data_IF_866603952653
#
_entry.id   IF_866603952653
#
_cell.length_a   1.000
_cell.length_b   1.000
_cell.length_c   1.000
_cell.angle_alpha   90.00
_cell.angle_beta   90.00
_cell.angle_gamma   90.00
#
_symmetry.space_group_name_H-M   'P 1'
#
loop_
_entity.id
_entity.type
_entity.pdbx_description
1 polymer ?
#
# COMPACT_ATOMS: atom_id res chain seq x y z
N UNK A 1 24.26 -4.26 -7.30
CA UNK A 1 23.48 -3.42 -6.37
C UNK A 1 23.31 -4.60 -5.05
N UNK A 2 23.09 -4.66 -3.80
CA UNK A 2 22.11 -5.71 -2.86
C UNK A 2 21.28 -5.03 -2.67
N UNK A 3 20.02 -5.64 -2.73
CA UNK A 3 18.83 -5.33 -2.45
C UNK A 3 18.17 -6.03 -1.24
N UNK A 4 18.00 -5.21 0.03
CA UNK A 4 17.06 -6.11 1.13
C UNK A 4 15.70 -5.63 0.54
N UNK A 5 14.94 -6.76 0.22
CA UNK A 5 13.43 -6.71 0.14
C UNK A 5 12.67 -7.19 1.49
N UNK A 6 12.10 -6.69 2.16
CA UNK A 6 11.15 -6.71 3.41
C UNK A 6 9.48 -6.53 3.10
N UNK A 7 8.88 -7.40 3.11
CA UNK A 7 7.62 -7.27 3.58
C UNK A 7 7.58 -7.69 4.68
N UNK A 8 6.50 -6.64 5.72
CA UNK A 8 6.66 -6.92 6.97
C UNK A 8 5.72 -8.30 7.58
N UNK A 9 5.00 -8.45 7.24
CA UNK A 9 3.87 -9.91 7.49
C UNK A 9 4.53 -11.05 7.27
N UNK A 10 4.81 -11.04 6.12
CA UNK A 10 5.43 -12.07 5.41
C UNK A 10 7.10 -12.57 5.90
N UNK A 11 7.57 -11.52 6.32
CA UNK A 11 8.77 -10.94 6.57
C UNK A 11 9.59 -11.09 8.23
N UNK A 12 8.04 -11.77 9.03
CA UNK A 12 8.06 -12.14 10.83
C UNK A 12 8.18 -10.84 11.39
N UNK A 13 7.24 -9.66 11.08
CA UNK A 13 6.38 -8.58 11.61
C UNK A 13 5.46 -8.84 12.69
N UNK A 14 5.47 -10.59 12.67
CA UNK A 14 4.38 -10.90 13.55
C UNK A 14 5.05 -12.31 13.91
N UNK A 15 6.15 -12.62 14.23
CA UNK A 15 6.61 -13.50 14.37
C UNK A 15 6.65 -14.29 15.87
N UNK A 16 6.57 -13.49 16.56
CA UNK A 16 6.38 -13.70 18.27
C UNK A 16 4.86 -13.54 18.29
N UNK A 17 3.48 -14.04 17.51
CA UNK A 17 2.38 -13.34 17.82
C UNK A 17 1.77 -14.10 16.53
N UNK A 18 0.15 -14.21 16.50
CA UNK A 18 -0.47 -15.10 15.73
C UNK A 18 -0.86 -13.85 14.28
N UNK A 19 -0.37 -14.66 13.19
CA UNK A 19 -0.18 -14.40 12.08
C UNK A 19 -2.03 -13.66 11.00
N UNK A 20 -2.35 -12.70 10.73
CA UNK A 20 -3.44 -12.34 10.33
C UNK A 20 -3.42 -13.22 9.45
N UNK A 21 -4.66 -14.03 8.61
CA UNK A 21 -4.67 -14.86 7.65
C UNK A 21 -4.34 -13.98 6.00
N UNK A 22 -5.71 -12.76 6.19
CA UNK A 22 -5.97 -11.98 5.40
C UNK A 22 -4.84 -11.28 4.97
N UNK A 23 -3.97 -10.24 6.14
CA UNK A 23 -2.99 -9.83 5.72
C UNK A 23 -1.78 -10.56 5.03
N UNK A 24 -1.37 -11.89 5.80
CA UNK A 24 -0.46 -12.70 5.07
C UNK A 24 -0.16 -13.04 3.55
N UNK A 25 -2.09 -13.10 3.33
CA UNK A 25 -2.55 -13.53 1.89
C UNK A 25 -2.04 -12.52 1.23
N UNK A 26 -2.04 -11.01 1.63
CA UNK A 26 -2.22 -9.88 0.66
C UNK A 26 -0.81 -9.50 0.46
N UNK A 27 0.27 -9.81 1.66
CA UNK A 27 1.36 -9.61 2.08
C UNK A 27 2.09 -10.72 0.81
N UNK A 28 1.86 -12.08 0.55
CA UNK A 28 2.46 -13.01 0.09
C UNK A 28 2.51 -12.54 -1.15
N UNK A 29 1.18 -12.16 -2.00
CA UNK A 29 0.60 -11.34 -3.55
C UNK A 29 1.60 -10.16 -3.41
N UNK A 30 1.95 -9.57 -3.26
CA UNK A 30 2.99 -8.29 -3.19
C UNK A 30 4.02 -9.00 -3.32
N UNK A 31 5.33 -9.71 -2.18
CA UNK A 31 6.30 -10.01 -2.18
C UNK A 31 6.56 -10.96 -3.38
N UNK A 32 5.72 -11.91 -4.11
CA UNK A 32 5.80 -12.80 -4.73
C UNK A 32 5.75 -12.15 -6.21
N UNK A 33 4.92 -11.33 -6.05
CA UNK A 33 4.97 -10.74 -7.70
C UNK A 33 6.44 -9.69 -7.60
N UNK A 34 7.22 -9.33 -6.65
CA UNK A 34 8.26 -8.31 -6.62
C UNK A 34 9.24 -8.87 -6.70
N UNK A 35 9.59 -10.06 -6.38
CA UNK A 35 10.30 -10.97 -6.39
C UNK A 35 10.12 -11.41 -8.20
N UNK A 36 9.07 -11.76 -8.46
CA UNK A 36 9.30 -12.23 -10.22
C UNK A 36 9.88 -11.21 -10.74
N UNK A 37 9.42 -9.87 -10.54
CA UNK A 37 10.13 -8.83 -11.34
C UNK A 37 11.58 -8.73 -11.12
N UNK A 38 12.19 -8.76 -9.93
CA UNK A 38 13.20 -8.32 -9.52
C UNK A 38 14.38 -10.01 -10.20
N UNK A 39 13.54 -11.27 -10.37
CA UNK A 39 13.97 -12.25 -10.98
C UNK A 39 14.60 -11.93 -12.27
N UNK A 40 13.31 -11.20 -12.90
CA UNK A 40 13.67 -10.90 -14.45
C UNK A 40 14.70 -10.23 -14.57
N UNK A 41 14.98 -9.22 -14.30
CA UNK A 41 15.82 -8.26 -14.11
C UNK A 41 17.31 -8.78 -13.69
N UNK A 42 17.52 -9.59 -12.82
CA UNK A 42 18.76 -10.14 -12.63
C UNK A 42 19.49 -11.17 -13.48
N UNK A 43 18.16 -11.41 -14.80
CA UNK A 43 18.63 -12.11 -15.90
C UNK A 43 18.45 -11.31 -17.04
N UNK A 44 18.05 -10.35 -17.04
CA UNK A 44 18.11 -9.56 -17.92
C UNK A 44 19.49 -7.74 -18.40
N UNK A 45 19.73 -7.79 -16.86
CA UNK A 45 20.87 -6.88 -16.33
C UNK A 45 22.11 -7.24 -16.12
N UNK A 46 22.44 -8.05 -17.15
CA UNK A 46 24.11 -8.95 -16.75
C UNK A 46 25.20 -7.31 -16.67
N UNK A 47 25.15 -6.66 -16.84
CA UNK A 47 25.84 -5.22 -16.80
C UNK A 47 26.09 -4.19 -15.56
N UNK A 48 24.70 -4.87 -14.53
CA UNK A 48 24.45 -4.41 -13.68
C UNK A 48 23.98 -5.16 -12.71
N UNK A 49 24.53 -6.16 -11.92
CA UNK A 49 23.95 -7.47 -11.52
C UNK A 49 23.60 -6.74 -10.57
N UNK A 50 22.24 -7.79 -10.04
CA UNK A 50 21.43 -7.37 -8.95
C UNK A 50 21.27 -8.90 -7.57
N UNK A 51 22.07 -8.62 -6.63
CA UNK A 51 21.67 -10.02 -5.69
C UNK A 51 20.60 -9.14 -4.35
N UNK A 52 19.57 -9.90 -4.07
CA UNK A 52 18.68 -9.88 -3.47
C UNK A 52 18.57 -10.60 -2.46
N UNK A 53 18.48 -10.12 -0.88
CA UNK A 53 17.75 -10.54 0.43
C UNK A 53 16.45 -10.67 0.39
N UNK A 54 15.85 -11.42 0.89
CA UNK A 54 14.42 -11.68 1.49
C UNK A 54 14.72 -11.97 2.71
N UNK A 55 13.72 -11.44 3.49
CA UNK A 55 13.53 -12.05 5.35
C UNK A 55 12.21 -12.70 4.76
N UNK A 56 11.95 -13.68 5.54
CA UNK A 56 10.69 -14.63 5.43
C UNK A 56 10.53 -15.62 7.33
N UNK A 57 9.52 -15.50 7.19
CA UNK A 57 8.49 -16.01 7.94
C UNK A 57 8.70 -17.32 8.09
N UNK A 58 9.07 -18.15 9.20
CA UNK A 58 9.21 -19.89 9.03
C UNK A 58 8.24 -20.14 8.47
N UNK A 59 7.21 -19.91 9.19
CA UNK A 59 5.63 -20.23 8.84
C UNK A 59 5.07 -20.31 7.45
N UNK A 60 5.37 -19.01 6.58
CA UNK A 60 4.87 -18.95 4.99
C UNK A 60 6.42 -19.85 3.95
N UNK A 61 7.74 -20.09 4.68
CA UNK A 61 8.54 -20.25 3.83
C UNK A 61 8.43 -20.71 2.23
N UNK A 62 7.27 -21.72 2.42
CA UNK A 62 6.90 -23.02 1.73
C UNK A 62 5.81 -22.44 0.20
N UNK A 63 5.60 -20.69 0.95
CA UNK A 63 4.48 -20.57 0.48
C UNK A 63 4.78 -18.85 -1.22
N UNK A 64 5.92 -18.95 -1.13
CA UNK A 64 6.65 -18.29 -2.06
C UNK A 64 7.76 -19.26 -2.56
N UNK A 65 8.46 -18.43 -4.06
CA UNK A 65 9.30 -19.24 -4.38
C UNK A 65 10.42 -18.20 -4.52
N UNK A 66 11.39 -18.52 -3.56
CA UNK A 66 12.41 -17.51 -3.28
C UNK A 66 13.66 -18.17 -4.25
N UNK A 67 13.68 -18.98 -4.99
CA UNK A 67 14.93 -19.28 -6.00
C UNK A 67 15.48 -18.46 -6.75
N UNK A 68 16.64 -18.21 -6.60
CA UNK A 68 17.12 -17.38 -6.78
C UNK A 68 18.01 -16.11 -6.29
N UNK A 69 17.19 -16.12 -4.60
CA UNK A 69 17.84 -15.37 -4.28
C UNK A 69 18.16 -15.85 -2.57
N UNK A 70 19.09 -14.78 -2.22
CA UNK A 70 19.64 -14.75 -0.38
C UNK A 70 18.43 -14.82 0.40
N UNK A 71 18.20 -15.51 1.50
CA UNK A 71 17.27 -15.69 1.98
C UNK A 71 17.39 -15.94 3.44
N UNK A 72 16.81 -14.91 4.41
CA UNK A 72 16.64 -15.13 6.26
C UNK A 72 15.44 -15.48 6.50
N UNK A 73 15.52 -16.71 7.06
CA UNK A 73 14.54 -17.05 7.81
C UNK A 73 14.29 -16.35 9.08
N UNK A 74 12.70 -15.95 9.62
CA UNK A 74 12.91 -15.68 10.50
C UNK A 74 11.78 -16.91 11.76
N UNK A 75 12.46 -16.82 12.80
CA UNK A 75 11.45 -17.94 14.02
C UNK A 75 11.24 -17.08 14.58
N UNK A 76 10.91 -17.85 15.28
CA UNK A 76 9.70 -17.17 16.51
C UNK A 76 10.52 -16.94 17.52
N UNK A 77 12.63 -17.12 17.91
CA UNK A 77 13.05 -17.07 18.73
C UNK A 77 13.60 -15.41 18.59
N UNK A 78 13.72 -15.19 17.28
CA UNK A 78 14.46 -14.43 16.31
C UNK A 78 13.74 -12.44 17.14
N UNK A 79 14.52 -11.44 16.78
CA UNK A 79 13.81 -10.63 17.08
C UNK A 79 14.14 -9.84 15.46
N UNK A 80 12.91 -9.30 14.65
CA UNK A 80 13.02 -9.22 13.15
C UNK A 80 13.21 -7.56 13.04
N UNK A 81 13.49 -7.06 13.95
CA UNK A 81 13.73 -5.37 14.12
C UNK A 81 15.22 -5.50 13.87
N UNK A 82 15.67 -6.30 14.91
CA UNK A 82 17.59 -6.48 14.84
C UNK A 82 17.99 -7.31 13.37
N UNK A 83 17.41 -8.62 13.17
CA UNK A 83 17.57 -8.66 11.60
C UNK A 83 17.49 -8.28 10.49
N UNK A 84 16.65 -7.13 10.36
CA UNK A 84 16.39 -6.20 9.90
C UNK A 84 17.22 -5.59 9.45
N UNK A 85 17.77 -4.73 10.39
CA UNK A 85 18.88 -3.92 10.50
C UNK A 85 20.53 -4.19 10.15
N UNK A 86 20.62 -5.60 10.94
CA UNK A 86 21.58 -6.39 10.52
C UNK A 86 21.74 -6.47 9.01
N UNK A 87 20.68 -6.99 8.37
CA UNK A 87 20.76 -7.37 7.07
C UNK A 87 20.79 -6.10 6.05
N UNK A 88 20.31 -5.11 6.48
CA UNK A 88 20.13 -3.91 5.74
C UNK A 88 21.37 -3.51 5.58
N UNK A 89 22.46 -3.63 6.77
CA UNK A 89 23.57 -2.70 7.06
C UNK A 89 24.57 -3.42 6.11
N UNK A 90 24.40 -4.53 5.92
CA UNK A 90 25.08 -5.30 4.23
C UNK A 90 24.57 -5.55 2.71
N UNK A 91 23.46 -4.29 2.94
CA UNK A 91 22.65 -4.12 1.34
C UNK A 91 23.00 -2.70 0.93
N UNK A 92 22.71 -2.34 0.07
CA UNK A 92 22.57 -1.13 -0.91
C UNK A 92 21.83 -0.45 -0.62
N UNK A 93 20.41 -0.82 -0.89
CA UNK A 93 19.18 -0.49 -1.48
C UNK A 93 18.56 -1.87 -0.11
N UNK A 94 16.83 -1.09 0.43
CA UNK A 94 15.97 -1.47 0.91
C UNK A 94 15.01 -1.24 0.50
N UNK A 95 13.85 -1.87 0.34
CA UNK A 95 12.49 -1.96 0.26
C UNK A 95 11.67 -2.55 0.64
N UNK A 96 11.47 -1.59 1.53
CA UNK A 96 10.08 -2.04 2.73
C UNK A 96 8.49 -2.34 2.34
N UNK A 97 8.15 -2.90 2.63
CA UNK A 97 6.55 -2.85 2.12
C UNK A 97 5.98 -3.11 3.54
N UNK A 98 5.15 -2.63 4.46
CA UNK A 98 4.35 -2.89 5.92
C UNK A 98 3.73 -2.17 5.75
N UNK A 99 2.48 -2.10 6.64
CA UNK A 99 1.12 -1.43 6.78
C UNK A 99 1.84 0.12 7.88
N UNK A 100 1.26 1.06 7.58
CA UNK A 100 1.31 2.22 8.01
C UNK A 100 0.41 2.51 9.54
N UNK A 101 0.07 1.32 10.11
CA UNK A 101 -0.69 0.90 11.55
C UNK A 101 0.47 1.08 12.39
N UNK A 102 0.33 2.08 13.30
CA UNK A 102 1.30 2.80 14.60
C UNK A 102 2.40 2.64 14.27
N UNK A 103 2.84 3.33 12.70
CA UNK A 103 3.84 3.88 12.48
C UNK A 103 4.32 2.95 11.62
N UNK A 104 4.45 1.63 11.72
CA UNK A 104 5.57 0.83 11.35
C UNK A 104 6.42 0.92 9.55
N UNK A 105 5.61 1.52 8.65
CA UNK A 105 6.46 1.66 7.71
C UNK A 105 7.23 2.94 7.88
N UNK A 106 6.68 3.70 8.77
CA UNK A 106 7.26 5.14 8.99
C UNK A 106 8.93 4.79 9.58
N UNK A 107 8.77 3.91 10.67
CA UNK A 107 9.92 3.53 11.49
C UNK A 107 11.27 3.05 10.58
N UNK A 108 10.51 2.10 10.27
CA UNK A 108 11.11 1.21 8.94
C UNK A 108 12.19 2.36 7.98
N UNK A 109 11.51 2.86 7.32
CA UNK A 109 11.95 3.99 6.60
C UNK A 109 12.89 5.18 6.87
N UNK A 110 12.67 5.67 8.08
CA UNK A 110 13.66 6.33 8.89
C UNK A 110 14.31 5.41 9.68
N UNK A 111 14.40 4.16 9.66
CA UNK A 111 15.86 3.48 9.92
C UNK A 111 16.75 3.23 8.61
N UNK A 112 16.44 2.79 7.49
CA UNK A 112 16.81 3.35 6.38
C UNK A 112 17.50 4.50 6.13
N UNK A 113 16.81 5.50 6.14
CA UNK A 113 17.45 7.12 6.03
C UNK A 113 18.40 6.97 7.04
N UNK A 114 18.21 6.84 8.04
CA UNK A 114 19.53 7.17 9.18
C UNK A 114 20.85 6.43 8.80
N UNK A 115 20.97 5.42 8.11
CA UNK A 115 21.67 4.59 7.96
C UNK A 115 22.45 4.95 6.63
N UNK A 116 21.84 5.80 5.77
CA UNK A 116 22.34 6.25 4.80
C UNK A 116 22.20 5.45 3.23
N UNK A 117 21.56 3.87 3.59
CA UNK A 117 21.12 3.25 2.56
C UNK A 117 19.79 4.17 1.98
N UNK A 118 19.96 3.52 0.55
CA UNK A 118 19.09 4.03 -0.60
C UNK A 118 17.73 3.27 -0.07
N UNK A 119 17.08 4.03 -0.28
CA UNK A 119 15.21 3.65 0.02
C UNK A 119 14.51 3.14 -1.08
N UNK A 120 14.17 2.00 -1.25
CA UNK A 120 13.47 2.48 -2.34
C UNK A 120 11.74 2.44 -2.49
N UNK A 121 11.27 3.07 -1.73
CA UNK A 121 9.68 3.24 -1.27
C UNK A 121 9.82 5.27 -1.21
N UNK A 122 8.49 5.56 -0.77
CA UNK A 122 8.42 6.73 -0.31
C UNK A 122 9.57 7.32 1.07
N UNK A 123 10.23 8.20 1.22
CA UNK A 123 11.09 8.51 2.59
C UNK A 123 9.41 8.34 3.94
N UNK A 124 10.13 8.80 4.75
CA UNK A 124 9.84 8.21 6.26
C UNK A 124 8.71 9.51 6.55
N UNK A 125 8.99 10.72 6.38
CA UNK A 125 8.16 12.45 6.08
C UNK A 125 6.76 11.66 5.10
N UNK A 126 6.74 11.25 3.94
CA UNK A 126 5.85 11.02 2.95
C UNK A 126 4.90 10.06 3.38
N UNK A 127 5.30 9.05 3.99
CA UNK A 127 4.68 7.96 4.66
C UNK A 127 3.83 8.27 6.20
N UNK A 128 4.51 9.30 6.74
CA UNK A 128 3.53 9.39 8.09
C UNK A 128 2.57 11.01 7.51
N UNK A 129 2.50 11.08 6.35
CA UNK A 129 1.44 12.08 6.02
C UNK A 129 1.05 10.92 5.50
N UNK A 130 0.67 10.30 4.52
CA UNK A 130 0.40 9.69 3.50
C UNK A 130 -0.55 8.59 4.88
N UNK A 131 0.29 8.13 5.94
CA UNK A 131 -0.40 6.56 6.67
C UNK A 131 -1.32 7.83 8.07
N UNK A 132 -1.63 8.98 8.00
CA UNK A 132 -2.10 9.38 8.75
C UNK A 132 -3.80 9.66 7.69
N UNK A 133 -4.74 9.57 8.02
CA UNK A 133 -5.74 9.76 6.99
C UNK A 133 -6.32 11.16 7.59
N UNK A 134 -6.36 11.55 8.49
CA UNK A 134 -7.07 12.73 9.08
C UNK A 134 -5.92 14.19 8.28
N UNK A 135 -4.59 14.08 8.76
CA UNK A 135 -3.47 14.33 7.82
C UNK A 135 -3.59 14.74 6.87
N UNK A 136 -3.75 13.43 5.74
CA UNK A 136 -3.97 13.52 4.54
C UNK A 136 -5.08 13.73 3.93
N UNK A 137 -6.34 14.06 4.41
CA UNK A 137 -7.68 14.63 4.10
C UNK A 137 -7.42 16.27 4.28
N UNK A 138 -6.23 16.96 5.67
CA UNK A 138 -6.03 18.02 5.59
C UNK A 138 -5.62 19.05 4.83
N UNK A 139 -4.39 17.97 4.74
CA UNK A 139 -3.15 18.75 3.01
C UNK A 139 -3.96 18.84 1.63
N UNK A 140 -4.82 17.46 1.40
CA UNK A 140 -5.49 17.15 0.11
C UNK A 140 -6.25 18.76 0.22
N UNK A 141 -7.00 18.89 0.88
CA UNK A 141 -8.27 19.92 1.04
C UNK A 141 -7.36 21.39 1.00
N UNK A 142 -6.32 21.34 1.34
CA UNK A 142 -5.15 22.60 1.58
C UNK A 142 -4.84 22.86 -0.11
N UNK A 143 -5.37 21.81 -0.87
CA UNK A 143 -4.13 21.51 -2.45
C UNK A 143 -5.30 21.90 -2.59
N UNK A 144 -6.63 22.14 -2.83
CA UNK A 144 -8.00 21.62 -3.30
C UNK A 144 -7.84 20.68 -4.34
N UNK A 145 -8.02 19.62 -3.73
CA UNK A 145 -7.96 17.99 -4.60
C UNK A 145 -9.46 17.92 -3.45
N UNK A 146 -10.27 17.37 -4.04
CA UNK A 146 -11.39 17.04 -3.41
C UNK A 146 -11.16 15.40 -2.95
N UNK A 147 -11.34 15.15 -1.81
CA UNK A 147 -11.48 14.42 -0.81
C UNK A 147 -12.27 14.12 0.32
N UNK A 148 -12.47 12.69 0.29
CA UNK A 148 -13.84 12.66 1.26
C UNK A 148 -13.97 13.36 2.37
N UNK A 149 -14.60 13.60 3.09
CA UNK A 149 -14.65 14.41 4.17
C UNK A 149 -14.69 13.95 5.50
N UNK A 150 -13.51 14.59 6.20
CA UNK A 150 -12.85 13.22 7.26
C UNK A 150 -12.51 14.11 8.40
N UNK A 151 -13.09 13.56 9.42
CA UNK A 151 -13.05 14.47 11.23
C UNK A 151 -12.53 13.46 12.01
N UNK A 152 -12.43 13.75 13.31
CA UNK A 152 -11.87 12.28 14.03
C UNK A 152 -13.60 12.24 14.64
N UNK A 153 -13.66 10.82 15.08
CA UNK A 153 -14.98 10.50 15.45
C UNK A 153 -15.16 11.30 16.80
N UNK A 154 -13.99 11.51 17.84
CA UNK A 154 -14.32 11.90 18.94
C UNK A 154 -15.02 13.61 19.19
N UNK A 155 -14.90 14.32 17.88
CA UNK A 155 -15.27 15.45 17.66
C UNK A 155 -16.60 15.77 17.09
N UNK A 156 -16.92 14.43 16.80
CA UNK A 156 -18.36 14.22 15.54
C UNK A 156 -19.12 14.46 16.72
N UNK A 157 -20.05 15.05 16.07
CA UNK A 157 -21.64 14.86 16.78
C UNK A 157 -22.62 14.09 15.98
N UNK A 158 -23.63 12.77 16.09
CA UNK A 158 -24.31 12.60 15.54
C UNK A 158 -25.51 13.34 14.60
N UNK A 159 -25.28 13.29 13.57
CA UNK A 159 -26.63 14.41 12.69
C UNK A 159 -27.68 13.61 12.22
N UNK A 160 -28.20 12.47 12.75
CA UNK A 160 -29.48 11.77 12.68
C UNK A 160 -29.38 11.13 11.04
N UNK A 161 -28.94 11.94 10.44
CA UNK A 161 -30.06 11.59 9.19
C UNK A 161 -28.53 10.79 8.09
N UNK A 162 -27.17 10.31 8.00
CA UNK A 162 -26.80 9.39 7.25
C UNK A 162 -26.14 7.96 8.07
N UNK A 163 -25.20 7.86 7.20
CA UNK A 163 -24.44 6.08 7.25
C UNK A 163 -23.03 7.09 7.15
N UNK A 164 -22.40 6.59 8.42
CA UNK A 164 -21.16 6.94 8.26
C UNK A 164 -20.00 5.52 8.38
N UNK A 165 -18.72 6.08 8.12
CA UNK A 165 -18.17 5.31 7.98
C UNK A 165 -16.54 5.46 9.23
N UNK A 166 -16.91 4.87 10.25
CA UNK A 166 -15.43 4.74 11.53
C UNK A 166 -14.68 3.99 11.06
N UNK A 167 -13.21 4.15 11.17
CA UNK A 167 -12.06 3.38 11.14
C UNK A 167 -11.01 4.05 11.52
N UNK A 168 -10.17 3.23 12.23
CA UNK A 168 -8.32 4.04 12.19
C UNK A 168 -8.23 5.06 11.59
N UNK A 169 -7.50 6.22 12.37
CA UNK A 169 -6.88 6.97 11.50
C UNK A 169 -5.66 6.63 10.43
N UNK A 170 -4.95 5.70 10.83
CA UNK A 170 -3.84 5.07 10.24
C UNK A 170 -4.12 3.41 10.13
N UNK A 171 -2.97 2.89 9.33
CA UNK A 171 -3.52 1.02 9.23
C UNK A 171 -3.87 1.06 7.78
N UNK A 172 -3.80 -0.82 7.33
CA UNK A 172 -4.29 -0.79 6.37
C UNK A 172 -5.42 -1.87 6.21
N UNK A 173 -6.16 -2.15 5.06
CA UNK A 173 -6.89 -3.09 4.77
C UNK A 173 -8.29 -2.38 5.32
N UNK A 174 -9.52 -3.30 5.13
CA UNK A 174 -11.06 -3.18 6.01
C UNK A 174 -11.68 -3.91 7.09
N UNK A 175 -10.24 -4.39 7.75
CA UNK A 175 -10.84 -5.45 8.94
C UNK A 175 -11.24 -4.17 9.99
N UNK A 176 -10.62 -3.18 10.18
CA UNK A 176 -11.30 -2.61 11.72
C UNK A 176 -12.10 -0.84 10.68
N UNK A 177 -12.97 -1.03 9.62
CA UNK A 177 -14.00 -0.15 9.11
C UNK A 177 -15.38 -0.76 9.73
N UNK A 178 -15.70 0.28 9.75
CA UNK A 178 -17.12 0.12 10.18
C UNK A 178 -18.30 1.09 10.06
N UNK A 179 -19.70 0.36 9.22
CA UNK A 179 -20.43 1.25 8.79
C UNK A 179 -21.03 1.59 9.90
N UNK A 180 -21.78 2.39 10.23
CA UNK A 180 -22.43 3.35 11.61
C UNK A 180 -23.70 3.74 11.00
N UNK A 181 -24.62 3.44 11.26
CA UNK A 181 -26.12 3.84 10.48
C UNK A 181 -26.82 3.90 11.39
N UNK A 182 -26.64 4.19 12.90
CA UNK A 182 -27.76 3.90 13.83
C UNK A 182 -26.83 4.60 15.31
N UNK A 183 -27.53 5.62 16.01
CA UNK A 183 -27.28 5.79 17.18
C UNK A 183 -26.39 4.91 18.19
N UNK A 184 -27.03 3.75 18.03
CA UNK A 184 -26.35 3.25 19.21
C UNK A 184 -24.81 2.45 18.75
N UNK A 185 -24.84 1.96 17.17
CA UNK A 185 -23.78 1.42 17.20
C UNK A 185 -22.74 3.26 16.77
N UNK A 186 -23.14 4.06 16.88
CA UNK A 186 -22.23 5.15 17.02
C UNK A 186 -21.49 5.17 18.41
N UNK A 187 -22.46 5.02 19.49
CA UNK A 187 -22.43 4.79 20.73
C UNK A 187 -20.81 4.22 21.40
N UNK A 188 -21.52 2.60 20.45
CA UNK A 188 -20.92 1.30 20.52
C UNK A 188 -18.81 1.36 20.07
N UNK A 189 -19.07 2.28 19.19
CA UNK A 189 -17.47 2.97 18.64
C UNK A 189 -16.86 3.73 19.89
N UNK A 190 -17.57 4.28 20.69
CA UNK A 190 -17.08 5.41 22.04
C UNK A 190 -16.15 4.59 23.22
N UNK A 191 -16.45 2.99 22.81
CA UNK A 191 -15.85 1.68 24.19
C UNK A 191 -14.67 1.48 23.47
N UNK A 192 -14.08 1.70 21.91
CA UNK A 192 -13.37 1.18 21.04
C UNK A 192 -11.80 1.78 21.50
N UNK A 193 -10.87 1.71 21.86
CA UNK A 193 -9.77 1.92 22.35
C UNK A 193 -8.52 2.31 20.79
N UNK A 194 -8.26 3.45 21.29
CA UNK A 194 -7.26 3.71 19.78
C UNK A 194 -7.84 5.03 19.26
N UNK A 195 -7.32 5.87 17.92
CA UNK A 195 -7.45 7.10 17.59
C UNK A 195 -8.57 6.44 16.21
N UNK A 196 -10.04 6.66 16.27
CA UNK A 196 -10.49 6.79 15.07
C UNK A 196 -11.13 7.80 14.52
N UNK A 197 -10.82 8.04 13.07
CA UNK A 197 -11.69 9.16 12.41
C UNK A 197 -13.44 8.63 11.88
N UNK A 198 -13.65 9.45 11.12
CA UNK A 198 -15.48 8.72 10.58
C UNK A 198 -15.55 9.87 9.53
N UNK A 199 -16.18 9.48 8.32
CA UNK A 199 -15.99 9.81 6.78
C UNK A 199 -17.67 9.12 6.51
N UNK A 200 -17.98 10.64 5.89
CA UNK A 200 -19.28 9.79 5.12
C UNK A 200 -19.53 8.45 4.55
N UNK A 201 -20.69 7.94 4.92
CA UNK A 201 -20.38 6.71 4.02
C UNK A 201 -21.02 6.94 2.33
N UNK A 202 -19.92 7.16 1.08
CA UNK A 202 -20.49 7.26 0.11
C UNK A 202 -20.81 6.32 -1.00
N UNK A 203 -21.68 6.78 -1.54
CA UNK A 203 -22.28 5.70 -2.54
C UNK A 203 -21.27 6.47 -3.44
N UNK A 204 -20.87 5.10 -4.69
CA UNK A 204 -20.12 5.24 -5.59
C UNK A 204 -19.42 4.28 -5.85
N UNK A 205 -18.14 4.42 -7.26
CA UNK A 205 -17.46 3.36 -7.42
C UNK A 205 -16.01 3.19 -6.33
N UNK A 206 -15.60 2.48 -6.17
CA UNK A 206 -14.36 2.05 -5.25
C UNK A 206 -13.29 1.59 -6.40
N UNK A 207 -12.34 2.63 -6.35
CA UNK A 207 -11.40 2.41 -7.46
C UNK A 207 -9.85 2.68 -7.21
N UNK A 208 -9.21 2.23 -7.62
CA UNK A 208 -7.60 2.81 -7.07
C UNK A 208 -6.29 3.12 -8.35
N UNK A 209 -5.86 4.25 -7.97
CA UNK A 209 -4.32 4.38 -9.16
C UNK A 209 -3.30 3.71 -8.56
N UNK A 210 -2.80 3.09 -9.79
CA UNK A 210 -1.21 2.50 -9.45
C UNK A 210 -0.86 3.77 -9.88
N UNK A 211 -0.04 4.20 -9.24
CA UNK A 211 1.30 5.17 -9.27
C UNK A 211 2.76 4.77 -9.30
N UNK A 212 3.38 5.81 -10.14
CA UNK A 212 5.14 6.31 -9.79
C UNK A 212 5.73 7.72 -9.21
N UNK A 213 6.00 8.07 -8.42
CA UNK A 213 6.15 9.45 -7.93
C UNK A 213 7.37 9.59 -7.83
N UNK A 214 8.15 10.51 -7.79
CA UNK A 214 9.45 11.14 -8.01
C UNK A 214 9.66 12.80 -8.14
N UNK A 215 10.30 13.52 -6.92
CA UNK A 215 10.70 14.64 -6.82
C UNK A 215 9.10 15.60 -7.23
N UNK A 216 8.38 15.78 -6.70
CA UNK A 216 6.57 16.61 -7.03
C UNK A 216 6.50 15.91 -8.99
N UNK A 217 6.59 15.03 -8.91
CA UNK A 217 6.26 14.08 -10.68
C UNK A 217 5.37 13.00 -10.47
N UNK A 218 4.19 12.55 -10.81
CA UNK A 218 3.87 11.70 -10.67
C UNK A 218 3.58 10.64 -12.13
N UNK A 219 3.63 8.97 -12.62
CA UNK A 219 3.66 8.70 -13.36
C UNK A 219 2.21 7.50 -13.04
N UNK A 220 0.92 7.15 -13.92
CA UNK A 220 -0.36 7.16 -13.77
C UNK A 220 0.37 5.45 -14.62
N UNK A 221 0.18 4.03 -14.02
CA UNK A 221 0.55 2.61 -14.62
C UNK A 221 -0.72 2.23 -14.95
N UNK A 222 -1.97 2.33 -14.07
CA UNK A 222 -3.28 1.80 -14.56
C UNK A 222 -4.23 2.06 -13.47
N UNK A 223 -5.33 2.26 -13.57
CA UNK A 223 -6.53 2.11 -12.97
C UNK A 223 -7.33 1.05 -12.65
N UNK A 224 -7.37 0.75 -11.37
CA UNK A 224 -8.21 -0.46 -10.68
C UNK A 224 -9.30 -0.27 -10.30
N UNK A 225 -10.40 -1.38 -10.11
CA UNK A 225 -11.25 -1.10 -9.63
C UNK A 225 -11.58 -2.60 -8.76
N UNK A 226 -12.12 -2.22 -7.19
CA UNK A 226 -12.24 -2.87 -6.29
C UNK A 226 -13.14 -3.13 -5.54
N UNK A 227 -14.27 -4.43 -5.53
CA UNK A 227 -15.03 -4.71 -5.45
C UNK A 227 -15.15 -5.41 -3.92
N UNK A 228 -15.91 -4.89 -2.98
CA UNK A 228 -16.14 -5.29 -1.16
C UNK A 228 -17.44 -5.92 -1.31
N UNK A 229 -17.78 -6.74 -0.24
CA UNK A 229 -18.83 -7.60 0.88
C UNK A 229 -19.21 -6.35 1.53
N UNK A 230 -20.05 -6.56 2.37
CA UNK A 230 -20.37 -6.08 3.59
C UNK A 230 -20.31 -7.07 4.49
N UNK A 231 -19.99 -7.61 5.66
CA UNK A 231 -20.52 -8.90 6.02
C UNK A 231 -20.13 -8.04 7.78
N UNK A 232 -21.21 -8.08 8.46
CA UNK A 232 -21.38 -7.80 9.92
C UNK A 232 -20.66 -6.27 9.86
N UNK A 233 -21.42 -5.56 9.32
CA UNK A 233 -21.41 -3.78 8.87
C UNK A 233 -19.48 -3.74 8.63
N UNK A 234 -18.86 -4.46 8.21
CA UNK A 234 -17.82 -4.28 7.45
C UNK A 234 -17.54 -4.57 6.42
N UNK A 235 -16.43 -4.03 5.69
CA UNK A 235 -15.93 -3.95 4.37
C UNK A 235 -14.82 -4.95 4.13
N UNK A 236 -15.48 -6.12 3.34
CA UNK A 236 -14.56 -7.09 3.16
C UNK A 236 -13.65 -7.03 1.24
N UNK A 237 -12.64 -6.41 0.91
CA UNK A 237 -12.20 -6.90 -0.23
C UNK A 237 -12.29 -7.96 -1.05
N UNK A 238 -13.38 -8.43 -1.96
CA UNK A 238 -13.23 -9.97 -2.47
C UNK A 238 -12.10 -9.63 -3.36
N UNK A 239 -12.31 -9.20 -4.53
CA UNK A 239 -11.55 -8.91 -5.49
C UNK A 239 -10.53 -7.46 -6.39
N UNK A 240 -9.96 -7.57 -6.74
CA UNK A 240 -9.33 -6.05 -7.60
C UNK A 240 -9.38 -6.66 -9.26
N UNK A 241 -9.92 -6.12 -10.20
CA UNK A 241 -9.99 -5.73 -11.48
C UNK A 241 -8.46 -4.88 -11.62
N UNK A 242 -7.16 -5.05 -11.55
CA UNK A 242 -6.37 -4.29 -12.28
C UNK A 242 -6.44 -4.28 -13.76
N UNK A 243 -6.18 -2.50 -14.01
CA UNK A 243 -6.20 -2.58 -15.44
C UNK A 243 -8.02 -2.09 -15.74
N UNK A 244 -8.42 -1.73 -15.19
CA UNK A 244 -10.22 -1.99 -15.48
C UNK A 244 -11.16 -0.79 -16.06
N UNK A 245 -9.98 0.45 -16.21
CA UNK A 245 -10.11 1.31 -16.89
C UNK A 245 -9.05 2.04 -17.63
N UNK A 246 -9.55 2.10 -18.95
CA UNK A 246 -8.35 2.53 -20.18
C UNK A 246 -8.07 4.10 -20.37
N UNK A 247 -8.71 4.22 -19.50
CA UNK A 247 -9.70 6.18 -19.85
C UNK A 247 -8.02 6.93 -18.67
N UNK A 248 -7.33 6.90 -18.96
CA UNK A 248 -5.96 7.63 -18.12
C UNK A 248 -6.43 9.16 -17.84
N UNK A 249 -6.50 10.11 -18.82
CA UNK A 249 -6.69 11.12 -19.02
C UNK A 249 -7.20 12.32 -18.05
N UNK A 250 -8.35 11.32 -17.57
CA UNK A 250 -8.49 12.08 -16.64
C UNK A 250 -8.25 12.08 -15.01
N UNK A 251 -6.79 11.60 -14.80
CA UNK A 251 -6.51 11.35 -13.17
C UNK A 251 -4.96 12.39 -13.37
N UNK A 252 -4.59 12.63 -14.89
CA UNK A 252 -2.99 13.18 -14.63
C UNK A 252 -2.95 14.43 -13.97
N UNK A 253 -4.26 15.78 -13.79
CA UNK A 253 -4.60 16.87 -13.10
C UNK A 253 -4.63 16.33 -11.80
N UNK A 254 -5.73 15.69 -11.19
CA UNK A 254 -5.30 14.91 -9.95
C UNK A 254 -4.02 14.46 -9.13
N UNK A 255 -3.04 13.67 -10.32
CA UNK A 255 -2.04 13.18 -10.02
C UNK A 255 -1.13 14.50 -10.05
N UNK A 256 -0.72 15.24 -10.82
CA UNK A 256 -0.22 16.03 -10.85
C UNK A 256 -0.40 17.25 -9.57
N UNK A 257 -1.84 17.36 -9.02
CA UNK A 257 -2.05 18.13 -7.79
C UNK A 257 -1.04 17.27 -6.66
N UNK A 258 -1.07 16.03 -6.25
CA UNK A 258 -1.03 15.27 -5.51
C UNK A 258 0.45 15.48 -5.69
N UNK A 259 1.21 15.54 -6.42
CA UNK A 259 2.53 15.74 -6.59
C UNK A 259 2.74 16.45 -6.21
N UNK A 260 2.20 17.67 -6.45
CA UNK A 260 2.70 18.83 -5.83
C UNK A 260 2.25 19.27 -4.39
N UNK A 261 1.00 18.43 -3.52
CA UNK A 261 0.93 18.55 -2.30
C UNK A 261 2.16 17.54 -1.18
N UNK A 262 2.52 16.57 -1.76
CA UNK A 262 3.36 15.73 -1.60
C UNK A 262 4.66 15.53 -2.46
N UNK A 263 5.53 16.28 -2.43
CA UNK A 263 6.57 16.50 -3.48
C UNK A 263 7.66 15.52 -3.14
N UNK A 264 7.27 15.19 -2.31
CA UNK A 264 8.48 13.90 -1.20
C UNK A 264 7.91 12.68 -1.70
N UNK A 265 6.57 12.30 -2.29
CA UNK A 265 6.47 11.19 -3.09
C UNK A 265 7.31 10.46 -3.52
N UNK A 266 7.95 9.63 -3.59
CA UNK A 266 9.11 8.50 -4.28
C UNK A 266 8.40 6.89 -4.22
N UNK A 267 8.36 6.26 -5.89
CA UNK A 267 8.30 4.97 -6.28
C UNK A 267 7.27 4.64 -6.15
N UNK A 268 6.66 3.30 -6.11
CA UNK A 268 5.50 3.03 -6.21
C UNK A 268 4.39 3.47 -5.30
N UNK A 269 2.94 4.11 -5.75
CA UNK A 269 2.30 4.70 -4.51
C UNK A 269 0.50 4.42 -4.95
N UNK A 270 0.15 3.36 -4.07
CA UNK A 270 -1.44 3.22 -4.05
C UNK A 270 -2.14 4.79 -4.28
N UNK A 271 -3.24 4.76 -4.54
CA UNK A 271 -3.92 5.86 -4.37
C UNK A 271 -5.67 5.49 -4.53
N UNK A 272 -6.61 5.52 -3.21
CA UNK A 272 -8.09 4.93 -3.30
C UNK A 272 -8.81 6.22 -3.57
N UNK A 273 -9.57 5.35 -4.74
CA UNK A 273 -10.72 6.66 -5.21
C UNK A 273 -12.25 6.23 -4.34
N UNK A 274 -13.10 7.12 -4.01
CA UNK A 274 -14.57 7.14 -3.96
C UNK A 274 -14.87 7.77 -5.96
N UNK A 275 -15.81 7.34 -6.62
CA UNK A 275 -15.98 7.68 -7.78
C UNK A 275 -17.24 8.19 -8.07
N UNK A 276 -18.06 9.10 -7.89
CA UNK A 276 -19.31 9.46 -7.94
C UNK A 276 -20.05 9.84 -9.48
N UNK A 277 -21.07 9.88 -10.19
CA UNK A 277 -21.36 10.79 -11.09
C UNK A 277 -20.30 12.21 -11.65
N UNK A 278 -20.45 12.87 -10.35
CA UNK A 278 -20.38 14.04 -10.55
C UNK A 278 -18.73 14.70 -10.12
N UNK A 279 -18.03 13.26 -9.46
CA UNK A 279 -16.56 13.78 -8.61
C UNK A 279 -16.01 12.73 -8.27
N UNK A 280 -14.60 12.87 -8.26
CA UNK A 280 -13.57 11.72 -8.27
C UNK A 280 -12.90 12.11 -7.12
N UNK A 281 -13.48 11.59 -5.80
CA UNK A 281 -12.84 11.75 -4.08
C UNK A 281 -11.63 10.80 -4.10
N UNK A 282 -10.78 11.48 -3.26
CA UNK A 282 -9.46 10.65 -2.83
C UNK A 282 -9.77 10.70 -1.83
N UNK A 283 -9.09 9.37 -1.51
CA UNK A 283 -9.95 8.46 0.16
C UNK A 283 -8.78 8.37 0.54
N UNK A 284 -8.07 7.61 0.80
CA UNK A 284 -6.17 7.40 0.91
C UNK A 284 -5.32 7.22 -0.16
N UNK A 285 -4.02 7.78 0.55
CA UNK A 285 -2.77 7.17 -0.50
C UNK A 285 -1.98 6.55 0.50
N UNK A 286 -1.31 5.05 -0.23
CA UNK A 286 -1.20 4.05 0.26
C UNK A 286 0.88 4.44 -0.49
N UNK A 287 2.03 4.74 0.27
CA UNK A 287 2.96 5.24 0.03
C UNK A 287 4.01 4.13 0.32
N UNK A 288 3.29 2.82 -0.54
CA UNK A 288 4.16 1.19 -0.42
C UNK A 288 3.11 0.59 -1.57
N UNK A 289 3.66 -0.33 -1.61
CA UNK A 289 2.70 -1.46 -2.51
C UNK A 289 1.78 -1.69 -1.94
N UNK A 290 0.99 -1.98 -3.45
CA UNK A 290 -0.25 -2.12 -2.34
C UNK A 290 -1.09 -3.90 -3.63
N UNK A 291 -1.66 -4.21 -3.14
CA UNK A 291 -2.53 -5.48 -3.43
C UNK A 291 -2.51 -5.60 -5.15
N UNK A 292 -2.96 -4.27 -5.63
CA UNK A 292 -2.87 -4.37 -7.07
C UNK A 292 -1.74 -4.51 -7.74
N UNK A 293 -0.60 -4.16 -7.32
CA UNK A 293 0.80 -4.51 -7.64
C UNK A 293 0.89 -6.05 -8.48
N UNK A 294 0.30 -6.93 -7.67
CA UNK A 294 0.70 -8.07 -8.48
C UNK A 294 -0.25 -8.87 -9.16
N UNK A 295 -1.25 -7.80 -10.12
CA UNK A 295 -1.43 -8.10 -11.30
C UNK A 295 -1.11 -6.86 -12.62
N UNK A 296 -0.17 -6.03 -12.14
CA UNK A 296 0.55 -5.35 -13.35
C UNK A 296 1.33 -5.54 -14.34
N UNK A 297 2.26 -6.19 -14.05
CA UNK A 297 2.21 -7.03 -15.16
C UNK A 297 1.98 -7.84 -16.16
N UNK A 298 0.91 -8.66 -15.18
CA UNK A 298 0.28 -9.24 -16.24
C UNK A 298 -0.77 -8.51 -17.49
N UNK A 299 -1.12 -7.20 -16.75
CA UNK A 299 -2.07 -5.81 -17.00
C UNK A 299 -1.58 -5.49 -18.11
N UNK A 300 -0.50 -4.95 -18.07
CA UNK A 300 0.38 -3.83 -18.84
C UNK A 300 1.47 -4.50 -19.50
N UNK A 301 2.19 -5.51 -19.44
CA UNK A 301 3.80 -6.02 -19.88
C UNK A 301 4.56 -5.01 -18.79
N UNK A 302 4.54 -4.51 -17.81
CA UNK A 302 5.80 -3.88 -17.58
C UNK A 302 5.67 -4.36 -16.07
N UNK A 303 7.46 -4.27 -15.92
CA UNK A 303 8.16 -4.76 -14.56
C UNK A 303 8.40 -3.16 -14.11
N UNK A 304 7.48 -3.44 -12.63
CA UNK A 304 7.56 -2.17 -11.90
C UNK A 304 8.79 -1.61 -11.07
N UNK A 305 9.42 -2.89 -11.12
CA UNK A 305 10.84 -2.71 -10.66
C UNK A 305 11.74 -1.85 -11.19
N UNK A 306 11.89 -2.84 -12.48
CA UNK A 306 12.88 -1.98 -13.42
C UNK A 306 12.50 -0.42 -13.08
N UNK A 307 11.42 0.23 -13.46
CA UNK A 307 11.11 1.60 -13.21
C UNK A 307 11.36 2.25 -11.78
N UNK A 308 11.31 1.41 -10.88
CA UNK A 308 11.90 1.86 -9.66
C UNK A 308 13.28 1.89 -9.39
N UNK A 309 14.10 0.84 -10.23
CA UNK A 309 15.51 0.95 -9.83
C UNK A 309 15.35 1.84 -10.76
N UNK A 310 14.74 2.29 -12.28
CA UNK A 310 15.42 3.56 -13.09
C UNK A 310 15.41 4.89 -12.11
N UNK A 311 13.96 4.96 -11.33
CA UNK A 311 14.07 6.73 -10.78
C UNK A 311 15.52 6.66 -9.96
N UNK A 312 16.30 5.42 -9.48
CA UNK A 312 17.21 6.18 -8.94
C UNK A 312 18.73 7.25 -9.89
N UNK A 313 18.73 7.16 -10.66
CA UNK A 313 19.50 8.02 -11.85
C UNK A 313 18.27 9.25 -12.33
N UNK A 314 16.95 8.11 -13.23
CA UNK A 314 16.33 8.83 -14.57
C UNK A 314 14.66 8.72 -14.04
N UNK A 315 14.09 9.50 -14.95
CA UNK A 315 12.41 9.23 -15.26
C UNK A 315 11.88 7.57 -14.98
N UNK A 316 11.17 7.07 -15.23
CA UNK A 316 10.25 6.10 -15.42
C UNK A 316 10.56 5.60 -16.88
N UNK A 317 10.94 4.38 -17.36
CA UNK A 317 10.79 4.18 -18.77
C UNK A 317 9.37 3.37 -19.24
N UNK A 318 8.17 4.04 -18.60
CA UNK A 318 7.01 3.30 -18.58
C UNK A 318 7.01 3.25 -20.24
N UNK A 319 6.73 2.00 -20.80
CA UNK A 319 6.11 1.17 -22.03
C UNK A 319 5.46 0.50 -21.83
N UNK A 320 4.06 0.43 -22.12
CA UNK A 320 2.83 -1.10 -21.90
C UNK A 320 3.03 -1.92 -22.67
N UNK A 321 3.14 -3.22 -22.50
CA UNK A 321 3.36 -4.05 -23.77
C UNK A 321 2.19 -4.82 -24.02
N UNK A 322 1.23 -5.28 -23.23
CA UNK A 322 -0.41 -5.50 -22.73
C UNK A 322 -1.29 -4.31 -22.39
N UNK A 323 -2.17 -4.39 -22.77
CA UNK A 323 -3.27 -3.24 -22.00
C UNK A 323 -4.41 -4.65 -22.05
N UNK A 324 -4.68 -5.18 -20.94
CA UNK A 324 -6.02 -6.10 -20.46
C UNK A 324 -6.16 -6.30 -19.17
N UNK A 325 -7.71 -5.93 -18.51
CA UNK A 325 -7.82 -5.61 -17.55
C UNK A 325 -7.48 -7.44 -16.24
N UNK A 326 -6.79 -7.57 -16.00
CA UNK A 326 -6.54 -8.62 -14.74
C UNK A 326 -7.38 -8.72 -13.01
N UNK A 327 -8.09 -9.96 -13.21
CA UNK A 327 -8.56 -10.11 -11.77
C UNK A 327 -7.86 -10.59 -10.76
N UNK A 328 -7.40 -10.21 -9.46
CA UNK A 328 -6.65 -10.76 -8.74
C UNK A 328 -7.78 -10.82 -7.71
N UNK A 329 -7.79 -12.14 -7.24
CA UNK A 329 -8.97 -12.65 -6.10
C UNK A 329 -7.81 -12.40 -4.51
N UNK A 330 -9.03 -11.58 -3.44
CA UNK A 330 -8.32 -11.45 -2.23
C UNK A 330 -8.83 -12.49 -1.25
N UNK A 331 -8.11 -13.55 -1.07
CA UNK A 331 -8.32 -14.89 -0.80
C UNK A 331 -8.54 -14.39 1.02
N UNK A 332 -9.63 -15.13 1.83
CA UNK A 332 -9.96 -15.25 3.17
C UNK A 332 -10.15 -16.42 3.72
N UNK A 333 -9.65 -17.15 4.48
CA UNK A 333 -10.05 -18.27 4.94
C UNK A 333 -11.25 -17.96 5.78
N UNK A 334 -12.33 -18.98 5.41
CA UNK A 334 -13.63 -19.20 5.46
C UNK A 334 -13.40 -19.21 7.41
N UNK A 335 -13.13 -19.14 8.15
CA UNK A 335 -13.05 -19.01 9.09
C UNK A 335 -12.89 -17.35 10.02
N UNK A 336 -14.16 -16.82 10.19
CA UNK A 336 -14.50 -15.83 11.53
C UNK A 336 -16.17 -15.64 11.07
#
# INVERSE_FOLDING_TARGET
>A
MRILVFEYITGGGFNNQELPTSLASEGLLMLQALLDDLRELMICRREQPISVWVMMDERLKDRINPQGFEQCIITQAQNTDDEFVRLMLQCDAVWPIAPESEGILQDLCATVEATGRRLLTSPARAVQIAGNKLNTYQLLMQHGIATVPTQRYSDFEWDGCLQWIVKPIDGVGCGDSYIVSEPEDFKLMSSRTGTYIIQPHLQGKKTSLSCIFKAGKGWLLCVNSQHFEIINQQYRLVNIIVNYDIKSEIYYSLLDKIAEAIPELWGYVGIDLIETTEQILVLEINPRLTTSFAGIKSALGINVADNILRLLKDEPAIQFVCNQPITIAVKYDEAN
#
